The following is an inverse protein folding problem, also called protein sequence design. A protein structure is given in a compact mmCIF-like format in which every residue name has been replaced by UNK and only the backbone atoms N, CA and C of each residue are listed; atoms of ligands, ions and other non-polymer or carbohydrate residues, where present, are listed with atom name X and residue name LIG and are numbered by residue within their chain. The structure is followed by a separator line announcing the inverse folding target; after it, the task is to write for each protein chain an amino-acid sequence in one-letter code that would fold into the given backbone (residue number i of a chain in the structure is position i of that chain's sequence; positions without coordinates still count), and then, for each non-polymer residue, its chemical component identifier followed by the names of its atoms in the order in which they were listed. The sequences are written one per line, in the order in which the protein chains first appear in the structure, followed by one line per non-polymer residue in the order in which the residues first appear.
data_IF_402315605250
#
_entry.id   IF_402315605250
#
_cell.length_a   1.000
_cell.length_b   1.000
_cell.length_c   1.000
_cell.angle_alpha   90.00
_cell.angle_beta   90.00
_cell.angle_gamma   90.00
#
_symmetry.space_group_name_H-M   'P 1'
#
loop_
_entity.id
_entity.type
_entity.pdbx_description
1 polymer ?
2 polymer ?
3 non-polymer ?
4 non-polymer ?
5 water ?
#
# COMPACT_ATOMS: atom_id res chain seq x y z
N UNK A 1 3.40 22.46 -9.22
CA UNK A 1 2.66 22.13 -10.43
C UNK A 1 1.35 22.89 -10.56
N UNK A 2 0.31 22.22 -11.13
CA UNK A 2 -1.01 22.82 -11.35
C UNK A 2 -1.71 23.20 -10.05
N UNK A 3 -1.27 22.68 -8.89
CA UNK A 3 -1.87 23.00 -7.59
C UNK A 3 -1.03 24.03 -6.82
N UNK A 4 0.02 24.52 -7.46
CA UNK A 4 0.94 25.46 -6.84
C UNK A 4 0.32 26.73 -6.28
N UNK A 5 -0.76 27.21 -6.94
CA UNK A 5 -1.43 28.44 -6.50
C UNK A 5 -2.54 28.24 -5.48
N UNK A 6 -2.87 26.98 -5.12
CA UNK A 6 -3.93 26.76 -4.15
C UNK A 6 -3.37 26.59 -2.75
N UNK A 7 -4.07 27.16 -1.77
CA UNK A 7 -3.69 27.04 -0.35
C UNK A 7 -3.61 25.57 0.06
N UNK A 8 -2.65 25.23 0.91
CA UNK A 8 -2.56 23.88 1.46
C UNK A 8 -3.90 23.46 2.09
N UNK A 9 -4.50 24.33 2.94
CA UNK A 9 -5.75 23.93 3.62
C UNK A 9 -6.89 23.69 2.62
N UNK A 10 -6.91 24.46 1.51
CA UNK A 10 -7.98 24.32 0.51
C UNK A 10 -7.75 23.00 -0.23
N UNK A 11 -6.50 22.62 -0.48
CA UNK A 11 -6.21 21.32 -1.15
C UNK A 11 -6.69 20.15 -0.27
N UNK A 12 -6.46 20.21 1.05
CA UNK A 12 -6.93 19.14 1.98
C UNK A 12 -8.43 19.12 1.99
N UNK A 13 -9.06 20.30 2.09
CA UNK A 13 -10.54 20.36 2.09
C UNK A 13 -11.10 19.73 0.80
N UNK A 14 -10.51 20.08 -0.34
CA UNK A 14 -10.95 19.55 -1.63
C UNK A 14 -10.65 18.08 -1.79
N UNK A 15 -9.54 17.59 -1.18
CA UNK A 15 -9.31 16.13 -1.22
C UNK A 15 -10.46 15.40 -0.47
N UNK A 16 -10.93 15.96 0.68
CA UNK A 16 -12.03 15.32 1.44
C UNK A 16 -13.33 15.38 0.65
N UNK A 17 -13.57 16.48 -0.08
CA UNK A 17 -14.78 16.60 -0.90
C UNK A 17 -14.70 15.57 -2.06
N UNK A 18 -13.53 15.45 -2.69
CA UNK A 18 -13.33 14.51 -3.81
C UNK A 18 -13.56 13.08 -3.32
N UNK A 19 -13.11 12.73 -2.09
CA UNK A 19 -13.36 11.40 -1.58
C UNK A 19 -14.87 11.17 -1.46
N UNK A 20 -15.62 12.16 -0.92
CA UNK A 20 -17.08 12.03 -0.77
C UNK A 20 -17.78 11.82 -2.10
N UNK A 21 -17.25 12.46 -3.17
CA UNK A 21 -17.77 12.41 -4.54
C UNK A 21 -17.23 11.22 -5.33
N UNK A 22 -16.37 10.38 -4.70
CA UNK A 22 -15.73 9.21 -5.34
C UNK A 22 -14.89 9.64 -6.56
N UNK A 23 -14.25 10.81 -6.47
CA UNK A 23 -13.44 11.39 -7.53
C UNK A 23 -11.98 11.21 -7.12
N UNK A 24 -11.50 9.95 -7.22
CA UNK A 24 -10.19 9.62 -6.66
C UNK A 24 -9.01 10.20 -7.43
N UNK A 25 -9.12 10.40 -8.76
CA UNK A 25 -8.04 11.04 -9.51
C UNK A 25 -7.89 12.47 -9.01
N UNK A 26 -9.03 13.20 -8.86
CA UNK A 26 -8.95 14.55 -8.29
C UNK A 26 -8.38 14.51 -6.86
N UNK A 27 -8.83 13.56 -6.05
CA UNK A 27 -8.37 13.44 -4.66
C UNK A 27 -6.86 13.28 -4.62
N UNK A 28 -6.31 12.41 -5.52
CA UNK A 28 -4.86 12.21 -5.58
C UNK A 28 -4.14 13.47 -6.02
N UNK A 29 -4.68 14.19 -7.02
CA UNK A 29 -4.03 15.40 -7.48
C UNK A 29 -4.02 16.47 -6.40
N UNK A 30 -5.11 16.59 -5.62
CA UNK A 30 -5.15 17.55 -4.51
C UNK A 30 -4.12 17.16 -3.43
N UNK A 31 -4.04 15.86 -3.08
CA UNK A 31 -3.08 15.43 -2.08
C UNK A 31 -1.62 15.58 -2.55
N UNK A 32 -1.35 15.31 -3.85
CA UNK A 32 -0.01 15.55 -4.41
C UNK A 32 0.34 17.04 -4.21
N UNK A 33 -0.60 17.93 -4.57
CA UNK A 33 -0.40 19.37 -4.38
C UNK A 33 -0.12 19.72 -2.92
N UNK A 34 -0.84 19.08 -1.98
CA UNK A 34 -0.59 19.34 -0.54
C UNK A 34 0.81 18.86 -0.13
N UNK A 35 1.21 17.67 -0.58
CA UNK A 35 2.55 17.18 -0.25
C UNK A 35 3.62 18.14 -0.76
N UNK A 36 3.41 18.67 -1.99
CA UNK A 36 4.39 19.55 -2.63
C UNK A 36 4.52 20.91 -1.96
N UNK A 37 3.63 21.22 -0.99
CA UNK A 37 3.79 22.43 -0.18
C UNK A 37 5.04 22.33 0.70
N UNK A 38 5.55 21.10 0.88
CA UNK A 38 6.81 20.93 1.62
C UNK A 38 6.68 20.68 3.10
N UNK A 39 5.50 20.86 3.68
CA UNK A 39 5.28 20.60 5.08
C UNK A 39 5.03 19.13 5.33
N UNK A 40 5.37 18.65 6.53
CA UNK A 40 5.05 17.27 6.89
C UNK A 40 3.50 17.05 6.92
N UNK A 41 3.03 15.81 6.78
CA UNK A 41 1.60 15.49 6.80
C UNK A 41 1.15 14.96 8.15
N UNK A 42 -0.07 15.33 8.56
CA UNK A 42 -0.63 14.81 9.79
C UNK A 42 -1.11 13.37 9.53
N UNK A 43 -1.54 12.66 10.57
CA UNK A 43 -2.06 11.31 10.39
C UNK A 43 -3.24 11.29 9.40
N UNK A 44 -4.20 12.20 9.56
CA UNK A 44 -5.35 12.23 8.65
C UNK A 44 -4.90 12.49 7.23
N UNK A 45 -3.98 13.45 7.06
CA UNK A 45 -3.50 13.80 5.71
C UNK A 45 -2.75 12.62 5.03
N UNK A 46 -1.95 11.86 5.82
CA UNK A 46 -1.28 10.68 5.27
C UNK A 46 -2.31 9.69 4.77
N UNK A 47 -3.37 9.49 5.55
CA UNK A 47 -4.40 8.55 5.15
C UNK A 47 -5.15 9.06 3.92
N UNK A 48 -5.37 10.38 3.79
CA UNK A 48 -6.01 10.90 2.57
C UNK A 48 -5.11 10.65 1.36
N UNK A 49 -3.81 10.84 1.51
CA UNK A 49 -2.89 10.60 0.40
C UNK A 49 -2.93 9.11 -0.05
N UNK A 50 -2.86 8.21 0.94
CA UNK A 50 -2.86 6.77 0.67
C UNK A 50 -4.18 6.30 0.08
N UNK A 51 -5.33 6.72 0.66
CA UNK A 51 -6.64 6.31 0.10
C UNK A 51 -6.76 6.77 -1.36
N UNK A 52 -6.34 8.00 -1.65
CA UNK A 52 -6.47 8.56 -3.01
C UNK A 52 -5.69 7.70 -4.01
N UNK A 53 -4.40 7.51 -3.76
CA UNK A 53 -3.60 6.76 -4.72
C UNK A 53 -3.98 5.27 -4.75
N UNK A 54 -4.41 4.72 -3.61
CA UNK A 54 -4.81 3.30 -3.63
C UNK A 54 -6.00 3.08 -4.56
N UNK A 55 -6.94 4.00 -4.53
CA UNK A 55 -8.13 3.89 -5.39
C UNK A 55 -7.72 4.06 -6.85
N UNK A 56 -6.87 5.04 -7.15
CA UNK A 56 -6.44 5.25 -8.54
C UNK A 56 -5.69 4.01 -9.04
N UNK A 57 -4.64 3.56 -8.32
CA UNK A 57 -3.86 2.41 -8.78
C UNK A 57 -4.71 1.13 -8.82
N UNK A 58 -5.69 1.03 -7.92
CA UNK A 58 -6.59 -0.14 -7.86
C UNK A 58 -7.36 -0.31 -9.14
N UNK A 59 -7.90 0.78 -9.69
CA UNK A 59 -8.60 0.73 -10.96
C UNK A 59 -7.68 0.30 -12.10
N UNK A 60 -6.43 0.80 -12.08
CA UNK A 60 -5.45 0.49 -13.11
C UNK A 60 -5.04 -0.99 -13.01
N UNK A 61 -4.81 -1.49 -11.79
CA UNK A 61 -4.43 -2.91 -11.59
C UNK A 61 -5.54 -3.84 -12.08
N UNK A 62 -6.80 -3.54 -11.76
CA UNK A 62 -7.94 -4.35 -12.16
C UNK A 62 -8.03 -4.35 -13.70
N UNK A 63 -7.84 -3.16 -14.33
CA UNK A 63 -7.90 -3.10 -15.80
C UNK A 63 -6.73 -3.90 -16.43
N UNK A 64 -5.52 -3.70 -15.89
CA UNK A 64 -4.34 -4.40 -16.37
C UNK A 64 -4.54 -5.92 -16.31
N UNK A 65 -5.13 -6.43 -15.22
CA UNK A 65 -5.34 -7.87 -15.12
C UNK A 65 -6.31 -8.39 -16.16
N UNK A 66 -7.41 -7.65 -16.42
CA UNK A 66 -8.39 -8.04 -17.44
C UNK A 66 -7.67 -8.11 -18.79
N UNK A 67 -6.89 -7.06 -19.12
CA UNK A 67 -6.20 -7.01 -20.43
C UNK A 67 -5.13 -8.08 -20.56
N UNK A 68 -4.33 -8.29 -19.50
CA UNK A 68 -3.29 -9.32 -19.49
C UNK A 68 -3.89 -10.72 -19.73
N UNK A 69 -5.05 -10.99 -19.13
CA UNK A 69 -5.74 -12.28 -19.26
C UNK A 69 -6.19 -12.47 -20.71
N UNK A 70 -6.72 -11.40 -21.35
CA UNK A 70 -7.16 -11.48 -22.76
C UNK A 70 -5.94 -11.72 -23.65
N UNK A 71 -4.84 -10.99 -23.36
CA UNK A 71 -3.60 -11.10 -24.10
C UNK A 71 -3.02 -12.52 -24.02
N UNK A 72 -2.97 -13.09 -22.80
CA UNK A 72 -2.45 -14.45 -22.57
C UNK A 72 -3.26 -15.48 -23.36
N UNK A 73 -4.61 -15.36 -23.36
CA UNK A 73 -5.51 -16.23 -24.12
C UNK A 73 -5.27 -16.12 -25.63
N UNK A 74 -5.10 -14.86 -26.13
CA UNK A 74 -4.85 -14.56 -27.54
C UNK A 74 -3.51 -15.10 -28.04
N UNK A 75 -2.60 -15.47 -27.11
CA UNK A 75 -1.27 -16.02 -27.38
C UNK A 75 -1.26 -17.49 -27.00
N UNK A 83 -3.88 -9.42 -34.19
CA UNK A 83 -3.27 -8.11 -34.37
C UNK A 83 -2.59 -7.58 -33.12
N UNK A 84 -1.98 -6.40 -33.21
CA UNK A 84 -1.20 -5.87 -32.07
C UNK A 84 -2.04 -5.13 -31.02
N UNK A 85 -3.34 -5.02 -31.22
CA UNK A 85 -4.19 -4.14 -30.40
C UNK A 85 -4.26 -4.50 -28.93
N UNK A 86 -4.42 -5.79 -28.59
CA UNK A 86 -4.54 -6.17 -27.18
C UNK A 86 -3.24 -5.83 -26.46
N UNK A 87 -2.08 -6.19 -27.05
CA UNK A 87 -0.77 -5.86 -26.46
C UNK A 87 -0.62 -4.33 -26.34
N UNK A 88 -0.97 -3.57 -27.41
CA UNK A 88 -0.83 -2.13 -27.39
C UNK A 88 -1.65 -1.52 -26.24
N UNK A 89 -2.90 -1.96 -26.09
CA UNK A 89 -3.77 -1.40 -25.07
C UNK A 89 -3.34 -1.83 -23.66
N UNK A 90 -2.88 -3.10 -23.52
CA UNK A 90 -2.37 -3.55 -22.21
C UNK A 90 -1.14 -2.70 -21.86
N UNK A 91 -0.26 -2.42 -22.85
CA UNK A 91 0.91 -1.57 -22.66
C UNK A 91 0.50 -0.16 -22.25
N UNK A 92 -0.55 0.40 -22.86
CA UNK A 92 -1.03 1.76 -22.55
C UNK A 92 -1.43 1.83 -21.07
N UNK A 93 -2.24 0.88 -20.64
CA UNK A 93 -2.70 0.84 -19.23
C UNK A 93 -1.51 0.60 -18.30
N UNK A 94 -0.59 -0.31 -18.69
CA UNK A 94 0.60 -0.62 -17.90
C UNK A 94 1.48 0.64 -17.69
N UNK A 95 1.65 1.41 -18.76
CA UNK A 95 2.48 2.64 -18.69
C UNK A 95 1.82 3.66 -17.74
N UNK A 96 0.50 3.79 -17.81
CA UNK A 96 -0.20 4.72 -16.95
C UNK A 96 -0.08 4.29 -15.49
N UNK A 97 -0.20 2.97 -15.24
CA UNK A 97 -0.04 2.37 -13.92
C UNK A 97 1.36 2.69 -13.37
N UNK A 98 2.40 2.46 -14.20
CA UNK A 98 3.79 2.71 -13.83
C UNK A 98 3.98 4.17 -13.53
N UNK A 99 3.33 5.04 -14.30
CA UNK A 99 3.40 6.47 -14.05
C UNK A 99 2.87 6.87 -12.68
N UNK A 100 1.71 6.28 -12.28
CA UNK A 100 1.12 6.56 -10.95
C UNK A 100 2.08 6.05 -9.84
N UNK A 101 2.60 4.83 -9.99
CA UNK A 101 3.55 4.32 -8.99
C UNK A 101 4.77 5.20 -8.88
N UNK A 102 5.33 5.60 -10.02
CA UNK A 102 6.49 6.50 -10.02
C UNK A 102 6.17 7.83 -9.34
N UNK A 103 4.97 8.37 -9.57
CA UNK A 103 4.59 9.65 -8.93
C UNK A 103 4.55 9.47 -7.40
N UNK A 104 3.91 8.39 -6.93
CA UNK A 104 3.83 8.16 -5.48
C UNK A 104 5.24 7.97 -4.89
N UNK A 105 6.05 7.09 -5.54
CA UNK A 105 7.41 6.88 -5.07
C UNK A 105 8.23 8.19 -5.04
N UNK A 106 7.98 9.06 -6.02
CA UNK A 106 8.65 10.37 -6.09
C UNK A 106 8.27 11.25 -4.91
N UNK A 107 6.99 11.24 -4.49
CA UNK A 107 6.56 12.02 -3.35
C UNK A 107 7.21 11.47 -2.07
N UNK A 108 7.27 10.15 -1.96
CA UNK A 108 7.89 9.56 -0.77
C UNK A 108 9.37 9.90 -0.70
N UNK A 109 10.06 9.92 -1.85
CA UNK A 109 11.50 10.21 -1.91
C UNK A 109 11.82 11.71 -1.88
N UNK A 110 10.82 12.55 -2.16
CA UNK A 110 10.98 14.01 -2.23
C UNK A 110 9.85 14.79 -1.55
N UNK A 111 9.79 14.86 -0.19
CA UNK A 111 10.80 14.37 0.78
C UNK A 111 10.12 13.79 1.99
N UNK A 112 9.02 13.06 1.77
CA UNK A 112 8.23 12.56 2.90
C UNK A 112 8.98 11.64 3.83
N UNK A 113 9.68 10.64 3.28
CA UNK A 113 10.39 9.70 4.14
C UNK A 113 11.51 10.35 4.92
N UNK A 114 12.36 11.13 4.24
CA UNK A 114 13.50 11.70 4.92
C UNK A 114 13.11 12.63 6.07
N UNK A 115 11.92 13.28 5.99
CA UNK A 115 11.45 14.15 7.08
C UNK A 115 10.65 13.42 8.15
N UNK A 116 10.33 12.13 7.92
CA UNK A 116 9.51 11.35 8.85
C UNK A 116 10.38 10.73 9.94
N UNK A 117 10.23 11.25 11.14
CA UNK A 117 10.99 10.80 12.31
C UNK A 117 10.18 9.93 13.27
N UNK A 118 8.88 10.21 13.41
CA UNK A 118 8.07 9.40 14.29
C UNK A 118 7.78 8.07 13.70
N UNK A 119 7.65 7.04 14.54
CA UNK A 119 7.38 5.71 14.01
C UNK A 119 6.13 5.63 13.16
N UNK A 120 5.02 6.29 13.61
CA UNK A 120 3.73 6.26 12.92
C UNK A 120 3.81 6.82 11.51
N UNK A 121 4.63 7.86 11.31
CA UNK A 121 4.76 8.43 9.97
C UNK A 121 5.79 7.62 9.14
N UNK A 122 6.97 7.32 9.72
CA UNK A 122 8.01 6.61 9.00
C UNK A 122 7.58 5.22 8.55
N UNK A 123 6.91 4.45 9.45
CA UNK A 123 6.42 3.13 9.05
C UNK A 123 5.34 3.25 7.95
N UNK A 124 4.46 4.25 8.10
CA UNK A 124 3.36 4.49 7.12
C UNK A 124 3.94 4.73 5.72
N UNK A 125 4.97 5.58 5.61
CA UNK A 125 5.57 5.88 4.33
C UNK A 125 6.39 4.75 3.78
N UNK A 126 7.15 4.05 4.64
CA UNK A 126 7.95 2.94 4.14
C UNK A 126 7.05 1.79 3.66
N UNK A 127 5.90 1.58 4.34
CA UNK A 127 4.93 0.58 3.87
C UNK A 127 4.41 1.01 2.46
N UNK A 128 4.07 2.32 2.27
CA UNK A 128 3.60 2.78 0.95
C UNK A 128 4.70 2.53 -0.08
N UNK A 129 5.99 2.80 0.27
CA UNK A 129 7.09 2.56 -0.67
C UNK A 129 7.12 1.07 -1.08
N UNK A 130 7.02 0.19 -0.10
CA UNK A 130 6.90 -1.26 -0.38
C UNK A 130 5.72 -1.58 -1.30
N UNK A 131 4.53 -1.00 -1.01
CA UNK A 131 3.32 -1.28 -1.79
C UNK A 131 3.46 -0.84 -3.23
N UNK A 132 3.99 0.37 -3.46
CA UNK A 132 4.04 0.86 -4.86
C UNK A 132 5.15 0.16 -5.66
N UNK A 133 6.25 -0.30 -5.00
CA UNK A 133 7.22 -1.13 -5.72
C UNK A 133 6.57 -2.51 -5.98
N UNK A 134 5.71 -3.00 -5.04
CA UNK A 134 5.00 -4.27 -5.28
C UNK A 134 4.05 -4.16 -6.50
N UNK A 135 3.36 -3.02 -6.67
CA UNK A 135 2.47 -2.83 -7.83
C UNK A 135 3.30 -2.75 -9.12
N UNK A 136 4.49 -2.15 -9.04
CA UNK A 136 5.39 -2.16 -10.19
C UNK A 136 5.85 -3.59 -10.48
N UNK A 137 6.13 -4.39 -9.41
CA UNK A 137 6.57 -5.78 -9.62
C UNK A 137 5.50 -6.64 -10.29
N UNK A 138 4.21 -6.37 -10.00
CA UNK A 138 3.09 -7.15 -10.53
C UNK A 138 3.10 -7.12 -12.08
N UNK A 139 3.60 -6.02 -12.70
CA UNK A 139 3.61 -5.84 -14.17
C UNK A 139 5.00 -5.97 -14.78
N UNK A 140 6.04 -6.14 -13.94
CA UNK A 140 7.43 -6.20 -14.39
C UNK A 140 7.77 -7.56 -14.98
N UNK A 141 8.55 -7.55 -16.07
CA UNK A 141 8.98 -8.75 -16.85
C UNK A 141 10.40 -8.58 -17.39
N UNK A 142 10.90 -7.34 -17.40
CA UNK A 142 12.20 -6.97 -17.95
C UNK A 142 13.40 -7.55 -17.22
N UNK A 144 14.72 -5.83 -14.92
CA UNK A 144 14.41 -4.93 -13.82
C UNK A 144 13.43 -5.52 -12.78
N UNK A 145 12.72 -6.64 -13.09
CA UNK A 145 11.79 -7.27 -12.15
C UNK A 145 12.49 -7.59 -10.83
N UNK A 146 13.67 -8.22 -10.87
CA UNK A 146 14.44 -8.57 -9.67
C UNK A 146 14.76 -7.35 -8.83
N UNK A 147 15.24 -6.27 -9.46
CA UNK A 147 15.60 -5.06 -8.74
C UNK A 147 14.35 -4.41 -8.13
N UNK A 148 13.20 -4.44 -8.85
CA UNK A 148 11.95 -3.86 -8.32
C UNK A 148 11.51 -4.64 -7.07
N UNK A 149 11.61 -5.98 -7.14
CA UNK A 149 11.26 -6.86 -6.03
C UNK A 149 12.16 -6.56 -4.84
N UNK A 150 13.47 -6.41 -5.05
CA UNK A 150 14.33 -6.12 -3.92
C UNK A 150 14.06 -4.74 -3.32
N UNK A 151 13.67 -3.73 -4.14
CA UNK A 151 13.31 -2.41 -3.61
C UNK A 151 12.05 -2.54 -2.72
N UNK A 152 11.06 -3.35 -3.16
CA UNK A 152 9.86 -3.55 -2.34
C UNK A 152 10.23 -4.22 -1.02
N UNK A 153 11.03 -5.31 -1.10
CA UNK A 153 11.46 -6.05 0.09
C UNK A 153 12.20 -5.14 1.07
N UNK A 154 13.16 -4.35 0.57
CA UNK A 154 13.96 -3.45 1.40
C UNK A 154 13.07 -2.45 2.16
N UNK A 155 12.10 -1.85 1.46
CA UNK A 155 11.22 -0.87 2.12
C UNK A 155 10.37 -1.53 3.19
N UNK A 156 9.73 -2.68 2.83
CA UNK A 156 8.94 -3.41 3.81
C UNK A 156 9.79 -3.82 5.01
N UNK A 157 11.02 -4.28 4.77
CA UNK A 157 11.88 -4.76 5.88
C UNK A 157 12.23 -3.63 6.83
N UNK A 158 12.61 -2.44 6.29
CA UNK A 158 12.92 -1.29 7.15
C UNK A 158 11.65 -0.93 7.98
N UNK A 159 10.48 -0.91 7.33
CA UNK A 159 9.22 -0.60 8.02
C UNK A 159 8.96 -1.64 9.12
N UNK A 160 9.21 -2.93 8.83
CA UNK A 160 8.98 -4.00 9.83
C UNK A 160 9.91 -3.80 11.02
N UNK A 161 11.20 -3.54 10.75
CA UNK A 161 12.16 -3.37 11.84
C UNK A 161 11.73 -2.25 12.80
N UNK A 162 11.33 -1.09 12.24
CA UNK A 162 10.90 0.04 13.06
C UNK A 162 9.63 -0.33 13.80
N UNK A 163 8.67 -0.96 13.12
CA UNK A 163 7.38 -1.28 13.73
C UNK A 163 7.54 -2.24 14.93
N UNK A 164 8.44 -3.24 14.81
CA UNK A 164 8.64 -4.19 15.90
C UNK A 164 9.30 -3.53 17.09
N UNK A 165 10.15 -2.54 16.88
CA UNK A 165 10.81 -1.83 17.97
C UNK A 165 9.94 -0.77 18.62
N UNK A 166 9.12 -0.05 17.82
CA UNK A 166 8.43 1.14 18.28
C UNK A 166 6.92 1.06 18.43
N UNK A 167 6.28 0.01 17.97
CA UNK A 167 4.82 -0.02 18.08
C UNK A 167 4.37 -1.29 18.75
N UNK A 168 3.19 -1.27 19.42
CA UNK A 168 2.65 -2.52 19.96
C UNK A 168 2.18 -3.44 18.83
N UNK A 169 2.10 -4.77 19.11
CA UNK A 169 1.69 -5.72 18.06
C UNK A 169 0.29 -5.53 17.50
N UNK A 170 -0.57 -4.74 18.18
CA UNK A 170 -1.92 -4.51 17.69
C UNK A 170 -2.03 -3.21 16.92
N UNK A 171 -0.91 -2.48 16.80
CA UNK A 171 -0.87 -1.20 16.07
C UNK A 171 -1.46 -1.41 14.66
N UNK A 172 -2.53 -0.69 14.28
CA UNK A 172 -3.14 -0.85 12.95
C UNK A 172 -2.15 -0.72 11.79
N UNK A 173 -1.20 0.22 11.91
CA UNK A 173 -0.22 0.45 10.84
C UNK A 173 0.69 -0.78 10.78
N UNK A 174 1.18 -1.23 11.95
CA UNK A 174 2.04 -2.41 12.03
C UNK A 174 1.29 -3.62 11.43
N UNK A 175 0.00 -3.81 11.79
CA UNK A 175 -0.78 -4.93 11.27
C UNK A 175 -0.94 -4.89 9.75
N UNK A 176 -1.27 -3.71 9.21
CA UNK A 176 -1.44 -3.53 7.77
C UNK A 176 -0.15 -3.77 7.01
N UNK A 177 0.97 -3.31 7.59
CA UNK A 177 2.28 -3.56 7.01
C UNK A 177 2.54 -5.06 6.93
N UNK A 178 2.33 -5.76 8.06
CA UNK A 178 2.59 -7.21 8.08
C UNK A 178 1.70 -7.96 7.08
N UNK A 179 0.42 -7.56 7.00
CA UNK A 179 -0.51 -8.13 6.04
C UNK A 179 0.05 -7.97 4.60
N UNK A 180 0.45 -6.75 4.24
CA UNK A 180 0.96 -6.48 2.89
C UNK A 180 2.28 -7.17 2.60
N UNK A 181 3.19 -7.20 3.60
CA UNK A 181 4.48 -7.87 3.42
C UNK A 181 4.25 -9.35 3.23
N UNK A 182 3.27 -9.94 3.96
CA UNK A 182 2.95 -11.36 3.83
C UNK A 182 2.48 -11.65 2.39
N UNK A 183 1.65 -10.75 1.81
CA UNK A 183 1.17 -10.93 0.44
C UNK A 183 2.32 -10.77 -0.55
N UNK A 184 3.25 -9.83 -0.32
CA UNK A 184 4.45 -9.67 -1.13
C UNK A 184 5.21 -11.03 -1.12
N UNK A 185 5.40 -11.64 0.09
CA UNK A 185 6.12 -12.90 0.15
C UNK A 185 5.39 -13.98 -0.64
N UNK A 186 4.06 -14.05 -0.50
CA UNK A 186 3.31 -15.12 -1.12
C UNK A 186 3.31 -15.11 -2.63
N UNK A 187 3.04 -13.96 -3.21
CA UNK A 187 2.89 -13.99 -4.66
C UNK A 187 3.86 -13.14 -5.47
N UNK A 188 4.75 -12.39 -4.84
CA UNK A 188 5.76 -11.64 -5.58
C UNK A 188 7.12 -12.34 -5.43
N UNK A 189 7.48 -12.67 -4.17
CA UNK A 189 8.76 -13.29 -3.83
C UNK A 189 8.70 -14.82 -3.97
N UNK A 190 7.52 -15.38 -4.27
CA UNK A 190 7.34 -16.85 -4.39
C UNK A 190 7.87 -17.57 -3.13
N UNK A 191 7.55 -16.97 -1.96
CA UNK A 191 7.92 -17.47 -0.65
C UNK A 191 6.65 -17.73 0.18
N UNK A 192 5.78 -18.69 -0.25
CA UNK A 192 4.54 -18.93 0.50
C UNK A 192 4.75 -19.31 1.95
N UNK A 193 5.81 -20.04 2.27
CA UNK A 193 6.06 -20.39 3.66
C UNK A 193 6.38 -19.18 4.53
N UNK A 194 7.17 -18.22 3.99
CA UNK A 194 7.50 -16.98 4.72
C UNK A 194 6.20 -16.19 4.93
N UNK A 195 5.35 -16.15 3.90
CA UNK A 195 4.06 -15.45 3.97
C UNK A 195 3.19 -16.00 5.06
N UNK A 196 3.06 -17.34 5.12
CA UNK A 196 2.21 -17.99 6.11
C UNK A 196 2.78 -17.77 7.53
N UNK A 197 4.11 -17.92 7.70
CA UNK A 197 4.77 -17.72 8.99
C UNK A 197 4.55 -16.28 9.49
N UNK A 198 4.75 -15.30 8.59
CA UNK A 198 4.57 -13.91 8.99
C UNK A 198 3.11 -13.65 9.38
N UNK A 199 2.15 -14.11 8.58
CA UNK A 199 0.74 -13.85 8.89
C UNK A 199 0.33 -14.51 10.23
N UNK A 200 0.79 -15.74 10.46
CA UNK A 200 0.49 -16.46 11.72
C UNK A 200 1.10 -15.76 12.93
N UNK A 201 2.42 -15.46 12.91
CA UNK A 201 3.06 -14.79 14.03
C UNK A 201 2.40 -13.42 14.31
N UNK A 202 2.13 -12.67 13.24
CA UNK A 202 1.52 -11.34 13.44
C UNK A 202 0.14 -11.47 14.09
N UNK A 203 -0.67 -12.41 13.59
CA UNK A 203 -2.02 -12.65 14.18
C UNK A 203 -1.90 -13.04 15.65
N UNK A 204 -1.08 -14.04 15.95
CA UNK A 204 -0.92 -14.54 17.32
C UNK A 204 -0.41 -13.47 18.31
N UNK A 205 0.57 -12.64 17.92
CA UNK A 205 1.11 -11.59 18.76
C UNK A 205 0.07 -10.50 18.96
N UNK A 206 -0.72 -10.21 17.91
CA UNK A 206 -1.79 -9.21 18.11
C UNK A 206 -2.87 -9.73 19.09
N UNK A 207 -3.25 -11.00 18.93
CA UNK A 207 -4.29 -11.61 19.79
C UNK A 207 -3.91 -11.46 21.26
N UNK A 208 -2.65 -11.71 21.57
CA UNK A 208 -2.14 -11.65 22.92
C UNK A 208 -2.10 -10.24 23.52
N UNK A 209 -2.25 -9.19 22.67
CA UNK A 209 -2.15 -7.80 23.12
C UNK A 209 -3.53 -7.13 23.09
N UNK A 210 -4.58 -7.83 22.60
CA UNK A 210 -5.91 -7.21 22.51
C UNK A 210 -6.44 -6.76 23.85
N UNK A 211 -6.05 -7.46 24.93
CA UNK A 211 -6.56 -7.16 26.28
C UNK A 211 -6.22 -5.73 26.74
N UNK A 212 -5.21 -5.10 26.10
CA UNK A 212 -4.75 -3.75 26.50
C UNK A 212 -5.56 -2.63 25.89
N UNK A 213 -6.40 -2.96 24.90
CA UNK A 213 -7.11 -1.97 24.09
C UNK A 213 -8.48 -1.58 24.56
N UNK A 214 -8.86 -0.35 24.17
CA UNK A 214 -10.20 0.16 24.36
C UNK A 214 -11.09 -0.49 23.32
N UNK A 215 -12.42 -0.34 23.48
CA UNK A 215 -13.41 -0.88 22.54
C UNK A 215 -13.14 -0.43 21.08
N UNK A 216 -12.87 0.88 20.85
CA UNK A 216 -12.60 1.41 19.50
C UNK A 216 -11.30 0.87 18.89
N UNK A 217 -10.20 0.84 19.67
CA UNK A 217 -8.91 0.32 19.22
C UNK A 217 -9.03 -1.19 18.91
N UNK A 218 -9.79 -1.90 19.76
CA UNK A 218 -10.02 -3.34 19.56
C UNK A 218 -10.69 -3.57 18.20
N UNK A 219 -11.70 -2.74 17.84
CA UNK A 219 -12.40 -2.83 16.56
C UNK A 219 -11.41 -2.62 15.39
N UNK A 220 -10.54 -1.58 15.49
CA UNK A 220 -9.53 -1.23 14.48
C UNK A 220 -8.56 -2.42 14.25
N UNK A 221 -7.98 -2.96 15.35
CA UNK A 221 -7.01 -4.06 15.26
C UNK A 221 -7.64 -5.36 14.77
N UNK A 222 -8.81 -5.74 15.31
CA UNK A 222 -9.45 -7.00 14.90
C UNK A 222 -9.87 -6.98 13.43
N UNK A 223 -10.22 -5.79 12.87
CA UNK A 223 -10.58 -5.69 11.45
C UNK A 223 -9.40 -6.18 10.58
N UNK A 224 -8.17 -5.75 10.91
CA UNK A 224 -7.00 -6.13 10.13
C UNK A 224 -6.59 -7.56 10.41
N UNK A 225 -6.73 -8.00 11.68
CA UNK A 225 -6.45 -9.39 12.03
C UNK A 225 -7.33 -10.36 11.20
N UNK A 226 -8.58 -9.98 10.90
CA UNK A 226 -9.49 -10.79 10.09
C UNK A 226 -8.95 -10.92 8.66
N UNK A 227 -8.28 -9.86 8.15
CA UNK A 227 -7.68 -9.95 6.84
C UNK A 227 -6.53 -10.97 6.83
N UNK A 228 -5.68 -10.99 7.91
CA UNK A 228 -4.60 -11.97 8.02
C UNK A 228 -5.24 -13.38 8.03
N UNK A 229 -6.35 -13.56 8.82
CA UNK A 229 -7.05 -14.84 8.91
C UNK A 229 -7.59 -15.25 7.54
N UNK A 230 -8.19 -14.30 6.80
CA UNK A 230 -8.74 -14.58 5.46
C UNK A 230 -7.67 -15.14 4.56
N UNK A 231 -6.47 -14.51 4.56
CA UNK A 231 -5.37 -15.00 3.74
C UNK A 231 -4.91 -16.36 4.20
N UNK A 232 -4.73 -16.54 5.53
CA UNK A 232 -4.31 -17.84 6.06
C UNK A 232 -5.25 -18.96 5.66
N UNK A 233 -6.55 -18.68 5.65
CA UNK A 233 -7.58 -19.65 5.22
C UNK A 233 -7.37 -20.09 3.78
N UNK A 234 -7.04 -19.15 2.89
CA UNK A 234 -6.81 -19.43 1.48
C UNK A 234 -5.47 -20.14 1.26
N UNK A 235 -4.48 -19.89 2.16
CA UNK A 235 -3.14 -20.43 1.99
C UNK A 235 -2.86 -21.78 2.65
N UNK A 236 -3.71 -22.20 3.59
CA UNK A 236 -3.50 -23.45 4.35
C UNK A 236 -4.68 -24.42 4.25
N UNK B 1 -7.73 -13.03 -11.83
CA UNK B 1 -6.72 -13.56 -10.92
C UNK B 1 -7.26 -13.51 -9.49
N UNK B 2 -6.90 -14.51 -8.68
CA UNK B 2 -7.30 -14.58 -7.25
C UNK B 2 -6.42 -13.60 -6.47
N UNK B 3 -7.01 -12.50 -5.99
CA UNK B 3 -6.28 -11.45 -5.25
C UNK B 3 -6.43 -11.68 -3.75
N UNK B 4 -5.31 -11.70 -3.03
CA UNK B 4 -5.34 -11.89 -1.58
C UNK B 4 -5.61 -10.56 -0.89
N UNK B 5 -6.01 -10.62 0.38
CA UNK B 5 -6.33 -9.42 1.15
C UNK B 5 -5.11 -8.57 1.41
N UNK B 6 -5.19 -7.26 1.06
CA UNK B 6 -4.15 -6.29 1.38
C UNK B 6 -4.85 -5.14 2.10
N UNK B 7 -4.08 -4.29 2.78
CA UNK B 7 -4.57 -3.19 3.59
C UNK B 7 -5.31 -2.13 2.74
N UNK B 8 -6.30 -1.49 3.35
CA UNK B 8 -7.00 -0.36 2.75
C UNK B 8 -8.01 -0.66 1.68
N UNK B 9 -8.39 0.38 0.92
CA UNK B 9 -9.43 0.23 -0.12
C UNK B 9 -9.19 -0.93 -1.08
N UNK B 10 -10.20 -1.82 -1.19
CA UNK B 10 -10.21 -3.00 -2.08
C UNK B 10 -10.74 -2.44 -3.42
N UNK B 11 -9.91 -1.56 -4.04
CA UNK B 11 -10.18 -0.76 -5.24
C UNK B 11 -9.91 -1.45 -6.59
N UNK B 12 -9.35 -2.66 -6.56
CA UNK B 12 -9.11 -3.43 -7.78
C UNK B 12 -10.11 -4.61 -7.81
X LIG C 1 -7.23 8.65 10.99
X LIG C 1 -7.18 7.31 10.62
X LIG C 1 -7.69 6.91 9.39
X LIG C 1 -8.82 7.65 7.17
X LIG C 1 -9.89 8.97 5.31
X LIG C 1 -6.68 9.09 12.31
X LIG C 1 -7.59 5.22 8.99
X LIG C 1 -4.92 9.42 12.04
X LIG C 1 -8.24 7.81 8.48
X LIG C 1 -9.24 8.81 6.60
X LIG C 1 -10.46 10.16 5.10
X LIG C 1 -10.02 8.10 4.40
X LIG C 1 -8.92 10.18 7.64
X LIG C 1 -8.25 9.16 8.88
X LIG C 1 -7.74 9.58 10.10
X LIG D 1 10.03 15.31 11.03
#
# INVERSE_FOLDING_TARGET
GAMGSMERASLIQKAKLAEQAERYEDMAAFMKGAVEKGEELSCEERNLLSVAYKNVVGGQRAAWRVLSSIEQKSNEEGSEEKGPEVREYREKVETELQGVCDTVLGLLDSHLIKEAGDAESRVFYLKMKGDYYRYLAEVATGDDKKRIIDSARSAYQEAMDISKKEMPPTNPIRLGLALNFSVFHYEIANSPEEAISLAKTTFDEAMADLHTLSEDSYKDSTLIMQLLRDNLTLWTADNAGEEGGEAPQEPQS
KLMFKTEGPDSD
KLZ C1 C2 C3 C7 C8 C9 CL S1 C4 C6 N1 N S C5 C
MG MG
#
